data_IF_285642633639
#
_entry.id   IF_285642633639
#
_cell.length_a   1.000
_cell.length_b   1.000
_cell.length_c   1.000
_cell.angle_alpha   90.00
_cell.angle_beta   90.00
_cell.angle_gamma   90.00
#
_symmetry.space_group_name_H-M   'P 1'
#
loop_
_entity.id
_entity.type
_entity.pdbx_description
1 polymer ?
#
# COMPACT_ATOMS: atom_id res chain seq x y z
N UNK A 1 34.66 -8.83 -2.36
CA UNK A 1 34.18 -7.70 -1.36
C UNK A 1 33.09 -7.78 -1.02
N UNK A 2 32.43 -7.81 0.22
CA UNK A 2 31.14 -8.61 0.74
C UNK A 2 30.61 -7.53 1.12
N UNK A 3 29.45 -7.40 0.37
CA UNK A 3 28.23 -6.60 0.22
C UNK A 3 27.57 -6.22 1.60
N UNK A 4 27.90 -5.62 2.61
CA UNK A 4 26.96 -5.08 3.97
C UNK A 4 25.68 -4.97 3.72
N UNK A 5 24.72 -6.27 3.70
CA UNK A 5 23.46 -6.17 3.58
C UNK A 5 22.83 -4.85 4.28
N UNK A 6 22.68 -3.68 3.78
CA UNK A 6 21.36 -2.34 4.84
C UNK A 6 20.89 -3.45 5.88
N UNK A 7 21.28 -3.40 7.28
CA UNK A 7 19.99 -3.34 7.99
C UNK A 7 18.72 -2.47 7.55
N UNK A 8 17.81 -3.25 6.79
CA UNK A 8 16.64 -2.40 6.32
C UNK A 8 15.45 -2.28 7.58
N UNK A 9 16.10 -1.30 8.36
CA UNK A 9 14.75 -0.83 9.70
C UNK A 9 13.38 -0.93 8.94
N UNK A 10 12.95 -2.61 9.32
CA UNK A 10 11.60 -2.63 8.78
C UNK A 10 10.30 -1.39 10.36
N UNK A 11 10.23 -0.34 10.19
CA UNK A 11 9.36 0.59 10.46
C UNK A 11 7.93 -0.49 10.76
N UNK A 12 7.76 -0.47 12.04
CA UNK A 12 6.90 -1.62 12.53
C UNK A 12 5.70 -0.80 12.02
N UNK A 13 5.08 -1.15 10.89
CA UNK A 13 3.42 -0.90 10.43
C UNK A 13 2.95 -1.65 11.19
N UNK A 14 1.91 -1.15 11.50
CA UNK A 14 0.83 -2.27 12.36
C UNK A 14 0.05 -3.00 11.57
N UNK A 15 0.57 -3.14 10.36
CA UNK A 15 -0.07 -4.03 8.73
C UNK A 15 0.66 -5.03 9.15
N UNK A 16 -0.36 -5.84 9.11
CA UNK A 16 0.53 -7.50 9.00
C UNK A 16 -0.08 -8.13 7.51
N UNK A 17 0.60 -9.21 7.28
CA UNK A 17 0.87 -9.80 5.85
C UNK A 17 -0.24 -10.24 5.50
N UNK A 18 -1.60 -10.63 6.42
CA UNK A 18 -2.82 -10.86 5.99
C UNK A 18 -3.42 -9.71 5.60
N UNK A 19 -3.55 -8.60 6.12
CA UNK A 19 -4.25 -7.37 5.39
C UNK A 19 -2.95 -6.66 4.73
N UNK A 20 -2.13 -7.01 3.86
CA UNK A 20 -1.49 -6.80 3.06
C UNK A 20 -1.74 -7.62 1.75
N UNK A 21 -2.04 -9.13 2.09
CA UNK A 21 -2.73 -9.90 1.22
C UNK A 21 -4.29 -9.45 0.88
N UNK A 22 -4.91 -9.01 2.00
CA UNK A 22 -6.48 -8.89 1.76
C UNK A 22 -5.98 -7.48 0.71
N UNK A 23 -5.42 -6.71 1.26
CA UNK A 23 -5.47 -5.33 0.19
C UNK A 23 -5.00 -5.96 -1.53
N UNK A 24 -4.07 -6.32 -1.52
CA UNK A 24 -4.10 -6.96 -3.05
C UNK A 24 -5.07 -7.54 -3.76
N UNK A 25 -5.71 -8.43 -2.64
CA UNK A 25 -6.52 -9.67 -3.26
C UNK A 25 -7.99 -8.75 -3.86
N UNK A 26 -8.21 -7.79 -2.64
CA UNK A 26 -9.19 -6.91 -2.96
C UNK A 26 -9.07 -5.41 -3.21
N UNK A 27 -7.86 -5.43 -4.03
CA UNK A 27 -7.78 -3.96 -4.36
C UNK A 27 -8.98 -2.99 -5.55
N UNK A 28 -9.75 -4.14 -6.07
CA UNK A 28 -11.19 -3.29 -6.86
C UNK A 28 -11.94 -2.84 -5.77
N UNK A 29 -11.97 -2.93 -4.81
CA UNK A 29 -12.71 -2.08 -3.38
C UNK A 29 -12.49 -0.79 -3.60
N UNK A 30 -13.72 -0.13 -3.08
CA UNK A 30 -12.94 1.35 -2.45
C UNK A 30 -12.32 1.58 -1.48
N UNK A 31 -12.17 2.59 -1.20
CA UNK A 31 -11.02 2.89 0.32
C UNK A 31 -12.36 2.56 1.39
N UNK A 32 -13.14 3.26 1.16
CA UNK A 32 -14.40 3.00 2.24
C UNK A 32 -14.68 1.61 2.68
N UNK A 33 -15.03 0.74 1.63
CA UNK A 33 -15.25 -0.31 1.83
C UNK A 33 -13.71 -1.06 2.30
N UNK A 34 -12.39 -0.66 2.47
CA UNK A 34 -11.24 -1.16 2.79
C UNK A 34 -11.34 -0.90 4.40
N UNK A 35 -11.89 0.55 4.60
CA UNK A 35 -11.49 1.05 5.71
C UNK A 35 -12.67 0.44 7.04
N UNK A 36 -13.84 -0.21 6.82
CA UNK A 36 -15.08 -1.11 7.54
C UNK A 36 -14.32 -2.40 7.80
N UNK A 37 -14.09 -3.41 6.69
CA UNK A 37 -13.14 -4.59 6.96
C UNK A 37 -11.67 -4.66 7.48
N UNK A 38 -10.45 -3.45 7.38
CA UNK A 38 -9.24 -3.84 7.95
C UNK A 38 -9.22 -2.26 9.08
N UNK A 39 -10.34 -1.55 9.30
CA UNK A 39 -10.11 -0.87 10.58
C UNK A 39 -9.26 0.18 10.83
N UNK A 40 -8.44 0.79 9.38
CA UNK A 40 -8.06 1.45 9.39
C UNK A 40 -8.40 2.92 8.84
N UNK A 41 -7.89 4.15 8.82
CA UNK A 41 -8.43 5.64 8.19
C UNK A 41 -8.37 4.67 6.70
N UNK A 42 -8.92 5.94 6.23
CA UNK A 42 -8.62 5.79 4.64
C UNK A 42 -6.77 6.72 4.21
N UNK A 43 -6.65 7.24 4.91
CA UNK A 43 -5.16 8.15 4.53
C UNK A 43 -4.40 6.65 4.87
N UNK A 44 -4.05 5.76 5.84
CA UNK A 44 -3.35 4.69 6.24
C UNK A 44 -3.65 3.74 4.75
N UNK A 45 -4.88 3.49 4.36
CA UNK A 45 -5.31 2.39 3.73
C UNK A 45 -4.78 3.01 2.06
N UNK A 46 -4.71 4.30 2.17
CA UNK A 46 -4.39 4.97 0.82
C UNK A 46 -2.46 4.51 0.82
N UNK A 47 -2.18 5.19 1.59
CA UNK A 47 -0.62 5.22 2.01
C UNK A 47 0.09 3.36 1.72
N UNK A 48 -0.87 2.59 2.65
CA UNK A 48 -0.62 1.36 2.19
C UNK A 48 -0.63 0.77 1.11
N UNK A 49 -1.67 1.37 0.52
CA UNK A 49 -2.11 0.54 -1.27
C UNK A 49 -1.16 1.07 -2.36
N UNK A 50 -0.22 2.68 -2.22
CA UNK A 50 1.07 3.35 -3.22
C UNK A 50 2.33 2.40 -2.19
N UNK A 51 2.18 1.98 -1.32
CA UNK A 51 3.44 1.11 -1.20
C UNK A 51 3.28 -0.26 -1.30
N UNK A 52 2.31 -0.77 -1.54
CA UNK A 52 2.04 -2.31 -2.35
C UNK A 52 2.39 -2.21 -3.82
N UNK A 53 2.55 -0.69 -4.11
CA UNK A 53 2.11 -0.44 -5.71
C UNK A 53 0.74 -0.76 -6.18
N UNK A 54 -0.31 -1.05 -5.51
CA UNK A 54 -1.79 -1.02 -6.20
C UNK A 54 -2.16 0.16 -6.84
N UNK A 55 -1.78 1.46 -6.34
CA UNK A 55 -2.16 2.51 -7.09
C UNK A 55 -1.48 3.05 -8.02
N UNK A 56 -1.97 2.52 -9.46
CA UNK A 56 -1.08 3.55 -10.17
C UNK A 56 -1.12 5.01 -10.59
N UNK A 57 -0.03 5.21 -10.68
CA UNK A 57 -0.17 6.62 -10.18
C UNK A 57 -0.89 7.28 -11.76
N UNK A 58 -1.95 7.58 -11.54
CA UNK A 58 -2.58 7.86 -12.71
C UNK A 58 -2.78 9.24 -13.01
N UNK A 59 -1.82 10.10 -12.18
CA UNK A 59 -1.17 11.23 -12.73
C UNK A 59 0.01 11.77 -14.01
N UNK A 60 0.12 10.33 -14.66
CA UNK A 60 1.43 10.12 -15.42
C UNK A 60 0.67 10.09 -16.81
N UNK A 61 -0.77 10.49 -17.22
CA UNK A 61 -1.44 10.19 -18.46
C UNK A 61 -2.13 11.54 -18.54
N UNK A 62 -1.74 13.03 -17.92
CA UNK A 62 -2.01 13.93 -18.29
C UNK A 62 -1.22 14.86 -18.34
N UNK A 63 -0.11 14.52 -19.43
CA UNK A 63 0.21 15.37 -20.23
C UNK A 63 0.90 15.03 -21.40
N UNK A 64 0.07 15.25 -22.54
CA UNK A 64 -0.03 16.62 -23.49
C UNK A 64 -1.23 16.59 -24.15
N UNK A 65 -2.16 16.87 -24.29
CA UNK A 65 -2.91 18.07 -25.21
C UNK A 65 -3.26 19.08 -25.59
#
# INVERSE_FOLDING_TARGET
MKRKRKKINFHQTNWTTEQDCFLIENNQLSVVELTEVLHFSEDEIISRMQTLGLIRRSKMLKKYV
#
